data_IF_736313267891
#
_entry.id   IF_736313267891
#
_cell.length_a   1.000
_cell.length_b   1.000
_cell.length_c   1.000
_cell.angle_alpha   90.00
_cell.angle_beta   90.00
_cell.angle_gamma   90.00
#
_symmetry.space_group_name_H-M   'P 1'
#
loop_
_entity.id
_entity.type
_entity.pdbx_description
1 polymer ?
#
# COMPACT_ATOMS: atom_id res chain seq x y z
N UNK A 1 35.38 -27.60 18.10
CA UNK A 1 34.95 -26.26 16.75
C UNK A 1 33.55 -25.87 17.27
N UNK A 2 33.23 -24.65 17.80
CA UNK A 2 32.25 -23.51 17.88
C UNK A 2 31.33 -23.99 17.27
N UNK A 3 29.90 -24.32 17.05
CA UNK A 3 29.03 -24.59 16.07
C UNK A 3 28.67 -22.98 15.55
N UNK A 4 28.99 -23.03 14.62
CA UNK A 4 28.39 -21.78 13.51
C UNK A 4 27.04 -21.44 13.53
N UNK A 5 26.23 -21.44 14.65
CA UNK A 5 25.00 -21.21 14.08
C UNK A 5 24.72 -19.80 14.16
N UNK A 6 24.04 -19.70 12.88
CA UNK A 6 23.51 -18.48 11.66
C UNK A 6 22.55 -17.90 13.36
N UNK A 7 22.53 -16.57 13.03
CA UNK A 7 21.67 -15.78 13.80
C UNK A 7 20.23 -15.54 13.16
N UNK A 8 19.34 -16.16 14.46
CA UNK A 8 17.75 -16.52 13.90
C UNK A 8 17.28 -15.94 12.90
N UNK A 9 17.53 -14.79 13.01
CA UNK A 9 16.57 -13.67 12.00
C UNK A 9 17.33 -13.77 10.50
N UNK A 10 18.63 -13.50 10.48
CA UNK A 10 19.24 -13.90 8.80
C UNK A 10 18.76 -15.07 8.26
N UNK A 11 19.00 -16.33 9.15
CA UNK A 11 18.59 -17.44 9.24
C UNK A 11 16.92 -17.99 8.30
N UNK A 12 16.27 -16.67 8.93
CA UNK A 12 14.50 -16.81 8.60
C UNK A 12 14.36 -15.91 7.75
N UNK A 13 15.35 -14.99 7.46
CA UNK A 13 15.29 -14.44 6.11
C UNK A 13 15.54 -14.78 4.91
N UNK A 14 16.59 -15.63 5.31
CA UNK A 14 17.22 -16.69 3.87
C UNK A 14 16.11 -17.73 3.94
N UNK A 15 15.57 -18.09 4.54
CA UNK A 15 14.31 -19.20 4.20
C UNK A 15 13.18 -18.59 3.31
N UNK A 16 12.52 -17.79 4.06
CA UNK A 16 11.42 -16.97 3.37
C UNK A 16 12.25 -16.30 1.95
N UNK A 17 13.14 -16.02 2.04
CA UNK A 17 13.83 -15.63 0.39
C UNK A 17 13.72 -16.37 -0.73
N UNK A 18 13.99 -17.82 0.13
CA UNK A 18 14.30 -19.05 -0.95
C UNK A 18 12.75 -19.47 -1.18
N UNK A 19 11.90 -19.67 0.01
CA UNK A 19 10.55 -20.05 -0.53
C UNK A 19 10.02 -19.23 -1.07
N UNK A 20 10.05 -18.06 -1.35
CA UNK A 20 9.24 -17.16 -2.15
C UNK A 20 10.43 -17.19 -3.56
N UNK A 21 11.54 -17.58 -3.82
CA UNK A 21 12.03 -17.67 -5.52
C UNK A 21 11.76 -19.20 -5.91
N UNK A 22 11.24 -19.90 -5.53
CA UNK A 22 11.21 -20.80 -5.95
C UNK A 22 10.16 -21.02 -7.24
N UNK A 23 10.33 -21.64 -8.32
CA UNK A 23 9.34 -21.13 -9.85
C UNK A 23 8.12 -21.69 -9.17
N UNK A 24 7.62 -22.38 -8.54
CA UNK A 24 6.20 -22.97 -8.24
C UNK A 24 5.96 -21.91 -7.41
N UNK A 25 6.18 -21.04 -6.83
CA UNK A 25 5.66 -20.46 -5.25
C UNK A 25 5.70 -18.85 -6.16
N UNK A 26 6.41 -18.68 -6.83
CA UNK A 26 6.83 -17.44 -7.92
C UNK A 26 5.85 -17.07 -8.39
N UNK A 27 5.45 -18.56 -9.16
CA UNK A 27 4.00 -18.41 -10.20
C UNK A 27 2.87 -17.90 -9.62
N UNK A 28 2.54 -19.09 -8.51
CA UNK A 28 1.53 -18.70 -7.99
C UNK A 28 1.24 -17.78 -6.90
N UNK A 29 1.63 -16.35 -6.55
CA UNK A 29 1.82 -15.78 -6.25
C UNK A 29 1.97 -14.51 -6.72
N UNK A 30 2.56 -14.66 -8.05
CA UNK A 30 2.65 -13.46 -8.73
C UNK A 30 1.67 -13.36 -9.70
N UNK A 31 -0.11 -13.90 -9.90
CA UNK A 31 -0.89 -13.69 -9.68
C UNK A 31 -2.01 -12.52 -9.04
N UNK A 32 -1.30 -12.44 -7.90
CA UNK A 32 -1.85 -11.31 -6.81
C UNK A 32 -1.31 -9.76 -7.61
N UNK A 33 -0.24 -10.11 -7.81
CA UNK A 33 0.22 -8.62 -8.71
C UNK A 33 -0.19 -8.63 -10.03
N UNK A 34 -1.48 -9.21 -10.65
CA UNK A 34 -1.86 -8.83 -11.86
C UNK A 34 -3.09 -7.79 -11.86
N UNK A 35 -2.51 -7.18 -12.60
CA UNK A 35 -4.17 -6.24 -13.10
C UNK A 35 -5.32 -6.92 -13.65
N UNK A 36 -6.34 -5.95 -12.83
CA UNK A 36 -7.51 -6.32 -13.40
C UNK A 36 -8.74 -5.45 -13.57
N UNK A 37 -9.57 -5.90 -14.23
CA UNK A 37 -10.97 -4.50 -14.23
C UNK A 37 -11.55 -5.65 -13.14
N UNK A 38 -12.01 -4.92 -12.10
CA UNK A 38 -13.55 -5.14 -11.43
C UNK A 38 -14.21 -4.16 -10.98
N UNK A 39 -15.71 -4.34 -11.47
CA UNK A 39 -16.69 -2.75 -11.42
C UNK A 39 -16.32 -1.77 -12.11
N UNK A 40 -15.88 -1.70 -12.77
CA UNK A 40 -15.10 -0.81 -13.76
C UNK A 40 -14.11 0.11 -13.30
N UNK A 41 -13.27 0.07 -12.33
CA UNK A 41 -12.15 0.23 -12.00
C UNK A 41 -11.00 -0.56 -12.04
N UNK A 42 -9.87 -0.23 -12.30
CA UNK A 42 -8.53 -0.89 -12.66
C UNK A 42 -8.40 -1.43 -10.87
N UNK A 43 -7.49 -2.47 -10.94
CA UNK A 43 -7.24 -2.80 -9.51
C UNK A 43 -6.37 -3.88 -9.73
N UNK A 44 -5.33 -4.38 -8.35
CA UNK A 44 -4.89 -5.96 -8.57
C UNK A 44 -5.96 -7.04 -7.83
N UNK A 45 -5.47 -8.31 -8.39
CA UNK A 45 -6.05 -9.25 -7.35
C UNK A 45 -5.60 -9.43 -6.18
N UNK A 46 -4.45 -8.67 -5.72
CA UNK A 46 -4.11 -8.54 -4.25
C UNK A 46 -5.11 -7.60 -3.54
N UNK A 47 -5.63 -6.72 -4.30
CA UNK A 47 -5.99 -5.67 -3.59
C UNK A 47 -7.79 -6.27 -3.37
N UNK A 48 -8.25 -6.58 -4.82
CA UNK A 48 -9.75 -7.36 -4.64
C UNK A 48 -9.62 -8.51 -3.85
N UNK A 49 -8.62 -9.17 -3.69
CA UNK A 49 -8.78 -10.10 -2.79
C UNK A 49 -9.29 -9.99 -1.39
N UNK A 50 -8.78 -9.03 -0.77
CA UNK A 50 -8.84 -7.94 0.73
C UNK A 50 -9.88 -7.71 0.67
N UNK A 51 -10.61 -6.93 -0.56
CA UNK A 51 -12.11 -6.67 -0.57
C UNK A 51 -13.29 -7.69 -0.10
N UNK A 52 -13.07 -8.63 -1.03
CA UNK A 52 -13.80 -9.72 -0.87
C UNK A 52 -13.81 -10.24 0.83
N UNK A 53 -12.54 -10.31 1.32
CA UNK A 53 -12.18 -10.84 2.73
C UNK A 53 -13.29 -9.90 3.63
N UNK A 54 -13.53 -8.29 3.60
CA UNK A 54 -13.96 -7.29 4.32
C UNK A 54 -15.52 -7.39 3.83
N UNK A 55 -15.72 -7.37 2.55
CA UNK A 55 -17.06 -7.19 1.93
C UNK A 55 -18.45 -8.48 1.58
N UNK A 56 -17.53 -9.61 1.95
CA UNK A 56 -18.21 -10.82 1.73
C UNK A 56 -19.18 -10.86 0.09
N UNK A 57 -18.62 -10.13 -0.49
CA UNK A 57 -19.29 -9.81 -1.98
C UNK A 57 -19.06 -11.20 -2.80
N UNK A 58 -19.66 -11.42 -3.81
CA UNK A 58 -19.66 -12.39 -4.39
C UNK A 58 -19.41 -11.94 -6.17
N UNK A 59 -19.29 -10.72 -6.88
CA UNK A 59 -19.48 -10.51 -8.00
C UNK A 59 -17.83 -9.68 -7.97
N UNK A 60 -17.22 -10.87 -7.93
CA UNK A 60 -15.71 -10.51 -8.53
C UNK A 60 -15.16 -11.57 -9.40
N UNK A 61 -14.06 -11.48 -9.90
CA UNK A 61 -13.13 -12.85 -11.00
C UNK A 61 -13.19 -14.07 -10.05
N UNK A 62 -12.88 -15.16 -10.94
CA UNK A 62 -12.61 -16.37 -9.84
C UNK A 62 -11.51 -16.62 -9.61
N UNK A 63 -10.75 -15.48 -9.86
CA UNK A 63 -8.69 -15.91 -9.22
C UNK A 63 -9.23 -14.88 -8.08
N UNK A 64 -9.76 -13.53 -8.02
CA UNK A 64 -9.39 -12.99 -6.80
C UNK A 64 -10.38 -13.66 -5.89
N UNK A 65 -11.86 -13.99 -6.14
CA UNK A 65 -12.13 -15.19 -4.93
C UNK A 65 -11.39 -16.48 -4.81
N UNK A 66 -10.14 -16.52 -5.50
CA UNK A 66 -9.41 -17.64 -5.25
C UNK A 66 -8.40 -17.45 -4.01
N UNK A 67 -7.76 -16.23 -4.41
CA UNK A 67 -6.73 -15.86 -3.32
C UNK A 67 -7.35 -15.23 -2.40
N UNK A 68 -8.35 -14.93 -2.53
CA UNK A 68 -9.59 -13.77 -0.57
C UNK A 68 -9.18 -15.35 0.18
N UNK A 69 -9.89 -16.58 -0.40
CA UNK A 69 -9.47 -17.57 0.58
C UNK A 69 -7.92 -18.27 0.95
N UNK A 70 -7.29 -17.99 0.31
CA UNK A 70 -6.04 -18.06 0.55
C UNK A 70 -5.67 -17.18 1.18
N UNK A 71 -5.71 -16.43 1.62
CA UNK A 71 -5.33 -15.19 1.99
C UNK A 71 -6.18 -15.09 3.51
N UNK A 72 -7.31 -15.32 3.73
CA UNK A 72 -7.90 -15.98 4.73
C UNK A 72 -7.75 -16.48 5.50
N UNK A 73 -7.25 -18.11 4.78
CA UNK A 73 -6.41 -19.02 5.50
C UNK A 73 -5.02 -18.67 6.08
N UNK A 74 -3.98 -17.87 5.42
CA UNK A 74 -2.96 -17.24 5.87
C UNK A 74 -3.13 -16.37 7.31
N UNK A 75 -4.37 -15.78 7.19
CA UNK A 75 -4.42 -14.81 8.38
C UNK A 75 -5.02 -15.54 9.56
N UNK A 76 -5.76 -16.12 9.07
CA UNK A 76 -6.08 -17.11 10.61
C UNK A 76 -4.79 -18.08 10.71
N UNK A 77 -4.05 -18.63 10.20
CA UNK A 77 -2.98 -19.38 10.59
C UNK A 77 -2.11 -18.45 11.60
N UNK A 78 -1.85 -17.15 11.04
CA UNK A 78 -1.38 -15.89 11.61
C UNK A 78 -1.86 -15.99 12.74
N UNK A 79 -3.14 -15.43 12.74
CA UNK A 79 -4.10 -15.00 13.63
C UNK A 79 -3.47 -15.67 15.08
N UNK A 80 -3.56 -17.17 14.53
CA UNK A 80 -3.84 -18.56 15.42
C UNK A 80 -2.08 -18.17 16.17
N UNK A 81 -1.45 -18.35 15.68
CA UNK A 81 0.32 -18.01 15.70
C UNK A 81 0.39 -17.34 17.03
N UNK A 82 -0.09 -15.82 16.81
CA UNK A 82 0.37 -14.86 18.03
C UNK A 82 -0.90 -15.04 18.88
N UNK A 83 -1.93 -15.10 18.84
CA UNK A 83 -3.24 -15.70 19.76
C UNK A 83 -3.64 -14.06 19.46
N UNK A 84 -3.89 -13.77 18.19
CA UNK A 84 -5.13 -12.15 17.48
C UNK A 84 -6.05 -13.03 17.38
N UNK A 85 -7.34 -12.18 17.32
CA UNK A 85 -8.38 -11.76 16.92
C UNK A 85 -9.31 -11.71 15.09
N UNK A 86 -9.29 -12.61 14.86
CA UNK A 86 -9.93 -12.53 13.65
C UNK A 86 -10.80 -11.44 13.26
N UNK A 87 -11.90 -10.71 14.45
CA UNK A 87 -12.49 -9.94 14.41
C UNK A 87 -12.11 -8.60 14.06
N UNK A 88 -11.02 -8.49 14.50
CA UNK A 88 -10.10 -7.14 14.35
C UNK A 88 -9.17 -7.02 13.29
N UNK A 89 -9.03 -8.29 12.75
CA UNK A 89 -8.64 -8.28 11.06
C UNK A 89 -9.48 -7.74 10.19
N UNK A 90 -10.94 -8.62 10.53
CA UNK A 90 -12.00 -8.25 9.10
C UNK A 90 -12.16 -6.63 9.70
N UNK A 91 -12.39 -6.28 10.59
CA UNK A 91 -12.57 -5.00 10.87
C UNK A 91 -11.43 -4.05 10.32
N UNK A 92 -10.55 -4.00 10.54
CA UNK A 92 -9.77 -3.19 9.76
C UNK A 92 -9.41 -3.24 8.38
N UNK A 93 -9.71 -4.19 7.78
CA UNK A 93 -9.44 -4.86 6.45
C UNK A 93 -11.01 -4.01 5.71
N UNK A 94 -12.00 -3.42 6.74
CA UNK A 94 -13.14 -2.30 6.09
C UNK A 94 -12.62 -0.90 5.39
N UNK A 95 -11.67 -0.79 6.46
CA UNK A 95 -10.86 0.67 5.77
C UNK A 95 -10.27 0.13 4.36
N UNK A 96 -10.58 1.15 3.26
CA UNK A 96 -9.91 0.77 2.40
C UNK A 96 -7.97 1.13 2.01
N UNK A 97 -7.76 2.23 3.01
CA UNK A 97 -6.75 2.31 3.38
C UNK A 97 -5.44 1.36 3.72
N UNK A 98 -5.83 0.65 4.88
CA UNK A 98 -5.74 -0.44 5.11
C UNK A 98 -5.27 -1.47 3.99
N UNK A 99 -6.81 -2.23 3.66
CA UNK A 99 -6.76 -2.93 2.16
C UNK A 99 -5.67 -2.61 1.03
N UNK A 100 -5.56 -1.19 0.97
CA UNK A 100 -4.44 -0.79 -0.47
C UNK A 100 -3.04 -0.71 0.34
N UNK A 101 -2.96 -0.44 1.85
CA UNK A 101 -1.45 -0.79 2.17
C UNK A 101 -1.08 -2.04 1.98
N UNK A 102 -1.92 -3.37 2.97
CA UNK A 102 -1.70 -4.38 2.49
C UNK A 102 -1.57 -5.06 0.97
N UNK A 103 -2.26 -4.85 0.20
CA UNK A 103 -2.28 -5.19 -1.48
C UNK A 103 -1.07 -4.86 -2.04
N UNK A 104 -0.58 -3.74 -1.83
CA UNK A 104 0.96 -3.03 -1.86
C UNK A 104 1.98 -3.47 -1.43
N UNK A 105 2.32 -4.38 -0.78
CA UNK A 105 2.84 -4.96 0.16
C UNK A 105 3.07 -6.45 -0.57
N UNK A 106 1.37 -6.95 -0.59
CA UNK A 106 1.51 -8.19 -1.13
C UNK A 106 2.04 -8.20 -2.13
N UNK A 107 1.56 -7.63 -3.48
CA UNK A 107 2.41 -7.41 -4.54
C UNK A 107 3.70 -6.81 -4.89
N UNK A 108 4.51 -6.34 -3.61
CA UNK A 108 5.73 -6.13 -3.72
C UNK A 108 6.53 -7.46 -3.23
N UNK A 109 5.49 -8.29 -2.50
CA UNK A 109 5.99 -10.06 -1.69
C UNK A 109 6.11 -10.76 -3.51
N UNK A 110 4.99 -10.60 -4.35
CA UNK A 110 4.71 -11.31 -5.43
C UNK A 110 5.91 -10.86 -6.65
N UNK A 111 6.33 -10.18 -6.85
CA UNK A 111 6.98 -9.78 -7.65
C UNK A 111 8.16 -9.64 -7.33
N UNK A 112 8.55 -9.26 -6.26
CA UNK A 112 10.00 -9.24 -5.76
C UNK A 112 10.62 -10.06 -4.81
N UNK A 113 9.62 -11.06 -4.11
CA UNK A 113 9.73 -11.16 -3.18
C UNK A 113 10.03 -11.29 -1.95
N UNK A 114 10.77 -11.59 -0.67
CA UNK A 114 11.40 -11.25 0.36
C UNK A 114 12.39 -10.28 -0.26
N UNK A 115 12.67 -9.21 0.40
CA UNK A 115 13.97 -8.18 0.19
C UNK A 115 14.23 -7.64 1.43
N UNK A 116 15.19 -6.59 1.54
CA UNK A 116 15.58 -5.90 2.47
C UNK A 116 16.47 -4.80 2.48
N UNK A 117 16.08 -3.50 2.11
CA UNK A 117 14.58 -3.43 2.38
C UNK A 117 13.96 -3.61 1.43
N UNK A 118 11.99 -3.99 1.93
CA UNK A 118 11.27 -4.66 0.82
C UNK A 118 10.83 -2.96 0.00
N UNK A 119 11.13 -3.80 -1.14
CA UNK A 119 10.82 -3.76 -2.87
C UNK A 119 9.22 -3.55 -2.91
N UNK A 120 8.94 -2.58 -2.78
CA UNK A 120 7.35 -2.20 -3.98
C UNK A 120 7.05 -1.75 -4.84
N UNK A 121 5.93 -1.88 -5.78
CA UNK A 121 5.87 -1.46 -7.06
C UNK A 121 5.42 -0.28 -7.35
N UNK A 122 5.11 0.57 -5.89
CA UNK A 122 4.90 1.80 -6.15
C UNK A 122 5.30 2.63 -4.77
N UNK A 123 5.74 3.74 -4.31
CA UNK A 123 5.75 4.52 -3.08
C UNK A 123 4.41 3.98 -1.75
N UNK A 124 4.96 3.69 -0.46
CA UNK A 124 4.14 3.34 0.55
C UNK A 124 3.21 4.86 0.74
N UNK A 125 4.40 5.82 0.61
CA UNK A 125 3.94 7.24 1.27
C UNK A 125 4.62 8.19 0.40
N UNK A 126 3.93 9.02 -0.14
CA UNK A 126 4.15 10.47 -0.65
C UNK A 126 3.97 11.37 -0.06
N UNK A 127 5.03 12.14 0.49
CA UNK A 127 4.70 13.37 0.88
C UNK A 127 4.70 14.85 -0.18
N UNK A 128 3.41 15.17 0.00
CA UNK A 128 3.46 15.91 -1.56
C UNK A 128 3.26 17.70 -0.51
N UNK A 129 4.39 18.21 -1.38
CA UNK A 129 4.53 19.83 -1.18
C UNK A 129 3.28 20.30 -2.07
N UNK A 130 1.88 20.63 -1.29
CA UNK A 130 0.54 20.98 -2.44
C UNK A 130 0.62 22.10 -2.42
N UNK A 131 1.09 23.01 -1.60
CA UNK A 131 0.98 24.77 -1.76
C UNK A 131 2.68 25.07 -1.07
N UNK A 132 2.68 26.16 -1.95
CA UNK A 132 3.91 27.19 -0.73
C UNK A 132 3.65 28.34 0.09
N UNK A 133 2.15 28.55 -0.09
CA UNK A 133 1.23 29.36 0.20
C UNK A 133 1.57 29.67 2.23
N UNK A 134 2.00 29.82 2.85
CA UNK A 134 1.80 29.68 4.35
C UNK A 134 1.41 31.19 4.77
N UNK A 135 0.80 30.52 6.37
CA UNK A 135 0.26 31.85 6.96
C UNK A 135 1.31 31.59 8.65
N UNK A 136 2.43 30.93 8.52
CA UNK A 136 3.14 31.21 9.60
C UNK A 136 4.64 31.77 9.17
N UNK A 137 5.39 31.70 9.96
CA UNK A 137 6.85 32.18 10.06
C UNK A 137 8.35 31.17 10.54
N UNK A 138 7.81 30.53 10.75
CA UNK A 138 8.69 29.43 11.60
C UNK A 138 10.29 29.66 11.38
N UNK A 139 11.22 30.14 12.22
CA UNK A 139 12.24 30.13 12.24
C UNK A 139 13.57 28.85 11.33
N UNK A 140 12.48 27.30 11.85
CA UNK A 140 13.21 26.32 11.94
C UNK A 140 12.65 26.26 10.10
N UNK A 141 11.76 26.90 9.72
CA UNK A 141 11.13 26.39 7.90
C UNK A 141 11.98 25.99 7.08
N UNK A 142 12.46 24.83 7.03
CA UNK A 142 13.19 24.35 5.90
C UNK A 142 13.37 24.40 4.27
N UNK A 143 12.07 24.81 4.00
CA UNK A 143 11.53 25.14 2.48
C UNK A 143 11.31 26.62 2.54
N UNK A 144 11.34 27.10 3.54
CA UNK A 144 10.81 28.67 3.49
C UNK A 144 9.56 29.17 3.11
N UNK A 145 9.02 28.61 3.27
CA UNK A 145 7.69 28.91 2.61
C UNK A 145 6.58 30.05 2.63
N UNK A 146 6.14 30.39 2.63
CA UNK A 146 5.45 31.78 2.22
C UNK A 146 4.18 32.23 1.29
N UNK A 147 4.82 32.70 0.31
CA UNK A 147 4.01 33.37 -0.63
C UNK A 147 3.88 32.39 -1.52
N UNK A 148 2.39 31.81 -2.34
CA UNK A 148 2.11 31.10 -3.05
C UNK A 148 3.46 30.84 -4.78
N UNK A 149 3.98 29.59 -5.19
CA UNK A 149 4.65 29.46 -6.10
C UNK A 149 3.65 30.48 -7.63
N UNK A 150 4.88 30.87 -8.39
CA UNK A 150 3.75 30.76 -9.81
C UNK A 150 3.85 29.87 -10.95
N UNK A 151 4.58 28.77 -10.02
CA UNK A 151 4.29 27.39 -10.82
C UNK A 151 3.56 26.04 -10.01
N UNK A 152 2.44 26.78 -9.20
CA UNK A 152 2.06 25.75 -8.21
C UNK A 152 0.85 25.09 -9.43
N UNK A 153 0.55 23.85 -8.85
CA UNK A 153 -0.42 23.16 -10.03
C UNK A 153 -2.24 24.07 -9.80
N UNK A 154 -2.61 23.95 -10.77
CA UNK A 154 -4.19 24.58 -11.16
C UNK A 154 -4.89 23.38 -9.86
N UNK A 155 -6.25 23.43 -10.32
CA UNK A 155 -7.00 22.70 -9.27
C UNK A 155 -6.89 21.12 -10.23
N UNK A 156 -6.92 21.30 -11.76
CA UNK A 156 -7.32 19.90 -12.21
C UNK A 156 -5.92 19.35 -12.73
N UNK A 157 -4.78 19.80 -12.38
CA UNK A 157 -3.69 19.22 -12.29
C UNK A 157 -3.67 18.48 -10.80
N UNK A 158 -3.66 19.15 -10.02
CA UNK A 158 -3.86 18.36 -8.20
C UNK A 158 -4.60 17.63 -8.26
N UNK A 159 -6.45 17.27 -9.18
CA UNK A 159 -7.06 16.32 -9.38
C UNK A 159 -6.11 15.19 -9.73
N UNK A 160 -5.98 15.78 -10.95
CA UNK A 160 -5.21 14.30 -11.63
C UNK A 160 -3.70 13.95 -11.12
N UNK A 161 -3.21 14.63 -10.14
CA UNK A 161 -2.24 14.05 -9.36
C UNK A 161 -2.75 13.21 -8.44
N UNK A 162 -4.11 13.36 -7.74
CA UNK A 162 -4.01 12.09 -6.76
C UNK A 162 -4.87 11.04 -7.82
N UNK A 163 -5.30 11.19 -8.67
CA UNK A 163 -5.51 9.94 -9.85
C UNK A 163 -4.44 9.23 -10.37
N UNK A 164 -3.25 9.74 -10.30
CA UNK A 164 -2.08 9.36 -10.99
C UNK A 164 -1.44 8.38 -9.66
N UNK A 165 -1.38 8.87 -8.19
CA UNK A 165 -0.81 7.73 -7.31
C UNK A 165 -2.29 6.79 -7.45
N UNK A 166 -3.52 7.08 -6.89
CA UNK A 166 -4.21 5.83 -6.95
C UNK A 166 -3.99 4.84 -8.09
N UNK A 167 -3.68 5.27 -9.51
CA UNK A 167 -3.42 4.67 -10.44
C UNK A 167 -2.19 3.54 -10.11
N UNK A 168 -0.94 4.05 -9.57
CA UNK A 168 -0.26 3.81 -9.30
C UNK A 168 0.18 3.04 -7.97
N UNK A 169 -1.22 3.04 -7.60
CA UNK A 169 -1.33 2.02 -5.97
C UNK A 169 -0.36 2.68 -4.86
N UNK A 170 0.05 4.01 -4.83
CA UNK A 170 0.16 4.77 -3.95
C UNK A 170 -0.65 4.50 -2.78
N UNK A 171 -0.67 3.98 -1.62
CA UNK A 171 -0.99 3.88 0.13
C UNK A 171 -0.80 5.00 0.54
N UNK A 172 -0.22 6.05 0.81
CA UNK A 172 -0.45 6.97 1.27
C UNK A 172 -0.21 8.22 0.70
N UNK A 173 -0.68 9.55 1.17
CA UNK A 173 -0.45 10.56 1.03
C UNK A 173 -0.60 11.76 1.71
N UNK A 174 0.83 12.58 2.23
CA UNK A 174 0.76 13.21 3.08
C UNK A 174 0.86 14.38 2.81
N UNK A 175 -0.52 15.51 2.48
CA UNK A 175 -0.01 16.72 2.24
C UNK A 175 0.64 17.37 3.06
N UNK A 176 2.10 17.97 2.50
CA UNK A 176 2.96 18.99 2.86
C UNK A 176 3.24 20.14 2.26
N UNK A 177 4.23 20.91 2.30
CA UNK A 177 4.73 22.43 1.52
C UNK A 177 4.98 23.76 2.47
N UNK A 178 4.10 24.07 2.50
CA UNK A 178 3.50 25.33 3.48
C UNK A 178 2.36 24.60 4.41
N UNK A 179 1.28 25.97 4.54
CA UNK A 179 0.28 25.25 5.02
C UNK A 179 -0.75 24.90 4.13
N UNK A 180 -1.17 23.55 4.10
CA UNK A 180 -1.85 23.02 2.95
C UNK A 180 -3.12 23.10 3.35
N UNK A 181 -3.75 23.25 4.44
CA UNK A 181 -5.40 23.58 4.97
C UNK A 181 -5.99 25.28 4.57
N UNK A 182 -5.13 26.38 4.32
CA UNK A 182 -5.23 27.41 4.18
C UNK A 182 -5.80 27.54 2.44
N UNK A 183 -5.03 26.24 1.76
CA UNK A 183 -4.99 26.81 0.15
C UNK A 183 -6.66 26.48 -0.24
N UNK A 184 -7.12 27.31 -1.41
CA UNK A 184 -9.02 27.25 -1.28
C UNK A 184 -9.07 25.46 -2.21
N UNK A 185 -7.96 24.99 -2.78
CA UNK A 185 -8.24 23.22 -3.44
C UNK A 185 -8.36 22.52 -2.38
N UNK A 186 -7.66 22.46 -1.52
CA UNK A 186 -7.09 21.57 -0.34
C UNK A 186 -9.00 20.68 0.04
N UNK A 187 -9.85 20.96 0.33
CA UNK A 187 -10.82 20.60 0.77
C UNK A 187 -11.64 19.85 -0.45
N UNK A 188 -11.48 19.89 -1.81
CA UNK A 188 -11.23 19.31 -2.72
C UNK A 188 -10.73 18.04 -3.25
N UNK A 189 -9.61 18.39 -2.65
CA UNK A 189 -8.16 17.04 -3.17
C UNK A 189 -8.48 16.34 -2.09
N UNK A 190 -8.56 16.41 -0.79
CA UNK A 190 -9.26 15.58 0.06
C UNK A 190 -9.98 14.82 0.37
N UNK A 191 -11.18 14.85 -0.95
CA UNK A 191 -12.43 14.39 -0.56
C UNK A 191 -12.47 13.18 -1.95
#
# INVERSE_FOLDING_TARGET
>A
MPSRRRGGFPALLAGLRLATKTPVTKTLIKKLAEEMESNGRKTTVAFEALRLIAEHDANSCLIARFYSKILSLVFKAAIACFHGKEEEVAEALKDPSVRRGLALVLEGLALYGVTVPQKLPAPFLIVWNFTNACNLRCKHCYQRAGLPLSTELTHQEKLDVIKQLDQAGVAAVAFSGGEPTIHPHFPAVLK
#
